data_IF_163394787602
#
_entry.id   IF_163394787602
#
_cell.length_a   1.000
_cell.length_b   1.000
_cell.length_c   1.000
_cell.angle_alpha   90.00
_cell.angle_beta   90.00
_cell.angle_gamma   90.00
#
_symmetry.space_group_name_H-M   'P 1'
#
loop_
_entity.id
_entity.type
_entity.pdbx_description
1 polymer ?
#
# COMPACT_ATOMS: atom_id res chain seq x y z
N UNK A 1 -3.07 -8.29 -1.24
CA UNK A 1 -3.08 -7.12 -0.36
C UNK A 1 -3.44 -7.25 1.01
N UNK A 2 -2.94 -6.12 2.24
CA UNK A 2 -3.26 -6.55 3.37
C UNK A 2 -3.37 -4.72 3.37
N UNK A 3 -3.22 -4.32 5.12
CA UNK A 3 -3.93 -3.42 5.97
C UNK A 3 -3.07 -2.76 7.08
N UNK A 4 -2.49 -1.49 7.49
CA UNK A 4 -2.35 -1.24 8.41
C UNK A 4 -3.18 -0.15 8.87
N UNK A 5 -3.12 0.04 9.85
CA UNK A 5 -4.03 1.17 10.89
C UNK A 5 -5.29 0.80 10.77
N UNK A 6 -5.86 1.52 11.20
CA UNK A 6 -7.95 1.63 11.39
C UNK A 6 -8.34 1.96 10.23
N UNK A 7 -8.88 1.22 9.88
CA UNK A 7 -10.05 1.59 8.70
C UNK A 7 -11.21 2.24 9.27
N UNK A 8 -11.31 3.09 9.71
CA UNK A 8 -12.26 3.99 10.83
C UNK A 8 -11.71 5.33 10.75
N UNK A 9 -12.51 6.30 10.19
CA UNK A 9 -11.93 7.92 10.15
C UNK A 9 -11.93 8.22 11.77
N UNK A 10 -11.02 8.90 12.35
CA UNK A 10 -10.78 9.38 13.93
C UNK A 10 -11.79 10.13 14.21
N UNK A 11 -11.95 9.71 15.23
CA UNK A 11 -12.80 10.75 16.46
C UNK A 11 -11.56 11.62 16.54
N UNK A 12 -12.31 12.91 17.06
CA UNK A 12 -11.43 13.82 17.21
C UNK A 12 -10.30 13.70 18.44
N UNK A 13 -9.44 14.25 18.50
CA UNK A 13 -8.22 14.33 19.81
C UNK A 13 -6.92 13.46 19.37
N UNK A 14 -6.58 13.29 17.86
CA UNK A 14 -5.85 12.99 17.17
C UNK A 14 -4.75 14.12 16.92
N UNK A 15 -3.67 13.82 17.00
CA UNK A 15 -2.80 15.19 16.75
C UNK A 15 -1.34 14.37 15.97
N UNK A 16 -0.50 15.71 15.34
CA UNK A 16 0.56 14.99 15.39
C UNK A 16 1.90 13.80 15.59
N UNK A 17 1.75 14.52 16.96
CA UNK A 17 2.51 13.26 18.25
C UNK A 17 1.51 12.09 18.61
N UNK A 18 0.40 11.74 18.15
CA UNK A 18 -0.13 10.15 18.08
C UNK A 18 0.61 9.21 17.56
N UNK A 19 0.41 7.68 17.66
CA UNK A 19 1.14 6.71 17.49
C UNK A 19 0.72 6.51 16.26
N UNK A 20 1.64 6.17 15.34
CA UNK A 20 1.60 5.83 13.52
C UNK A 20 -0.23 5.42 13.24
N UNK A 21 -0.36 4.25 14.01
CA UNK A 21 -1.41 3.18 13.46
C UNK A 21 -2.87 3.82 13.70
N UNK A 22 -3.13 5.03 14.44
CA UNK A 22 -3.88 6.18 15.04
C UNK A 22 -3.95 7.28 13.66
N UNK A 23 -3.03 7.64 13.58
CA UNK A 23 -2.51 8.43 12.55
C UNK A 23 -2.45 8.08 10.93
N UNK A 24 -2.51 7.12 10.03
CA UNK A 24 -2.58 6.37 9.03
C UNK A 24 -3.28 5.58 8.94
N UNK A 25 -3.73 5.25 8.21
CA UNK A 25 -4.30 4.01 7.45
C UNK A 25 -3.25 3.51 5.63
N UNK A 26 -3.24 2.59 5.86
CA UNK A 26 -2.89 1.94 4.23
C UNK A 26 -3.27 0.48 4.22
N UNK A 27 -3.53 0.45 3.15
CA UNK A 27 -3.83 -0.65 1.91
C UNK A 27 -3.11 -0.94 0.84
N UNK A 28 -2.55 -1.83 0.00
CA UNK A 28 -1.80 -2.49 -0.07
C UNK A 28 -1.06 -3.88 -0.07
N UNK A 29 0.24 -3.96 -0.50
CA UNK A 29 0.90 -4.96 -0.69
C UNK A 29 2.18 -5.21 -1.84
N UNK A 30 2.39 -6.48 -2.50
CA UNK A 30 2.88 -6.67 -3.03
C UNK A 30 2.34 -7.00 -4.52
N UNK A 31 2.86 -6.60 -6.10
CA UNK A 31 2.58 -6.89 -7.06
C UNK A 31 3.39 -7.93 -7.58
N UNK A 32 2.64 -9.47 -8.12
CA UNK A 32 3.40 -10.46 -8.66
C UNK A 32 2.95 -10.76 -10.52
N UNK A 33 3.95 -10.91 -10.83
CA UNK A 33 3.31 -11.97 -12.47
C UNK A 33 2.95 -13.04 -12.03
N UNK A 34 2.11 -13.57 -12.53
CA UNK A 34 1.48 -15.09 -12.26
C UNK A 34 2.10 -16.18 -12.40
N UNK A 35 3.39 -15.74 -13.73
CA UNK A 35 4.26 -16.74 -13.26
C UNK A 35 5.46 -16.97 -12.37
N UNK A 36 5.52 -16.06 -11.55
CA UNK A 36 6.40 -16.05 -10.55
C UNK A 36 5.89 -16.33 -9.05
N UNK A 37 4.63 -16.58 -8.94
CA UNK A 37 3.86 -16.85 -7.91
C UNK A 37 4.44 -18.03 -7.25
N UNK A 38 4.13 -19.08 -8.12
CA UNK A 38 4.68 -20.23 -7.10
C UNK A 38 6.23 -19.99 -6.48
N UNK A 39 7.34 -19.88 -7.30
CA UNK A 39 8.66 -19.37 -6.79
C UNK A 39 8.75 -18.19 -6.19
N UNK A 40 8.19 -17.48 -6.09
CA UNK A 40 8.08 -16.58 -4.75
C UNK A 40 7.18 -17.01 -3.56
N UNK A 41 6.24 -17.88 -3.50
CA UNK A 41 5.49 -18.37 -2.28
C UNK A 41 6.26 -19.56 -1.82
N UNK A 42 7.29 -20.31 -2.87
CA UNK A 42 8.40 -21.38 -2.72
C UNK A 42 9.30 -20.71 -1.51
N UNK A 43 9.83 -19.63 -1.81
CA UNK A 43 10.79 -18.96 -0.81
C UNK A 43 10.22 -18.79 0.18
N UNK A 44 9.04 -17.72 0.02
CA UNK A 44 8.77 -17.36 1.41
C UNK A 44 8.41 -18.93 2.75
N UNK A 45 8.04 -20.44 1.91
CA UNK A 45 7.72 -21.77 2.46
C UNK A 45 9.14 -21.95 3.26
N UNK A 46 10.17 -21.79 2.44
CA UNK A 46 11.51 -22.44 2.52
C UNK A 46 11.99 -21.58 4.18
N UNK A 47 12.03 -19.93 3.70
CA UNK A 47 12.26 -19.36 4.54
C UNK A 47 11.77 -19.53 6.13
N UNK A 48 10.47 -20.04 6.24
CA UNK A 48 9.63 -20.17 7.63
C UNK A 48 9.87 -21.35 8.16
N UNK A 49 10.16 -22.91 7.21
CA UNK A 49 10.54 -23.77 7.65
C UNK A 49 12.03 -23.59 8.14
N UNK A 50 13.45 -23.03 7.36
CA UNK A 50 14.53 -22.50 8.16
C UNK A 50 14.59 -22.17 9.35
N UNK A 51 13.56 -21.37 9.43
CA UNK A 51 13.48 -20.43 10.87
C UNK A 51 12.89 -21.20 12.06
N UNK A 52 12.07 -22.18 11.14
CA UNK A 52 11.43 -22.68 12.56
C UNK A 52 9.98 -22.11 12.78
N UNK A 53 8.79 -21.21 11.47
CA UNK A 53 8.18 -19.96 12.16
C UNK A 53 7.04 -20.41 11.58
N UNK A 54 5.75 -20.34 11.85
CA UNK A 54 4.38 -21.03 11.17
C UNK A 54 4.03 -19.87 9.96
N UNK A 55 4.54 -18.35 10.30
CA UNK A 55 4.51 -17.66 8.75
C UNK A 55 5.12 -16.42 9.59
N UNK A 56 5.28 -15.63 8.49
CA UNK A 56 5.45 -14.23 8.79
C UNK A 56 4.79 -13.13 8.92
N UNK A 57 4.97 -12.22 10.00
CA UNK A 57 4.00 -11.75 10.57
C UNK A 57 4.75 -10.36 11.46
N UNK A 58 4.67 -9.08 10.64
CA UNK A 58 5.41 -8.00 10.83
C UNK A 58 5.28 -7.56 12.01
N UNK A 59 3.79 -7.42 13.09
CA UNK A 59 3.93 -7.33 14.31
C UNK A 59 4.66 -8.47 15.06
N UNK A 60 4.78 -9.57 14.81
CA UNK A 60 5.55 -11.10 15.66
C UNK A 60 6.56 -10.61 15.54
N UNK A 61 7.46 -10.30 14.46
CA UNK A 61 8.25 -9.91 13.85
C UNK A 61 9.18 -8.77 14.85
N UNK A 62 8.73 -7.63 14.78
CA UNK A 62 8.41 -6.34 14.98
C UNK A 62 9.10 -6.76 16.66
N UNK A 63 7.94 -7.29 17.42
CA UNK A 63 7.34 -7.18 19.02
C UNK A 63 8.40 -8.48 19.56
N UNK A 64 9.33 -9.12 18.55
CA UNK A 64 9.82 -10.95 18.99
C UNK A 64 8.91 -11.50 19.81
N UNK A 65 7.79 -11.84 19.21
CA UNK A 65 6.44 -12.81 19.81
C UNK A 65 6.87 -14.01 19.42
N UNK A 66 6.26 -14.79 19.92
CA UNK A 66 6.04 -16.46 20.18
C UNK A 66 7.82 -17.02 19.29
N UNK A 67 6.79 -17.99 18.02
CA UNK A 67 8.94 -18.40 17.32
C UNK A 67 9.49 -17.34 17.59
N UNK A 68 9.45 -15.83 17.14
CA UNK A 68 10.28 -14.86 17.33
C UNK A 68 11.11 -14.47 18.23
N UNK A 69 11.06 -14.80 19.32
CA UNK A 69 11.41 -14.46 20.89
C UNK A 69 12.73 -14.75 20.50
N UNK A 70 13.82 -15.22 20.01
CA UNK A 70 15.32 -15.34 19.48
C UNK A 70 15.35 -13.88 19.13
N UNK A 71 14.45 -12.97 18.67
CA UNK A 71 14.99 -11.45 17.96
C UNK A 71 15.06 -10.84 19.05
N UNK A 72 14.88 -11.19 20.33
CA UNK A 72 15.48 -10.16 21.78
C UNK A 72 16.43 -10.45 22.12
N UNK A 73 17.06 -12.08 22.31
CA UNK A 73 17.97 -12.67 23.05
C UNK A 73 18.84 -13.30 22.33
N UNK A 74 19.14 -13.01 20.64
CA UNK A 74 20.40 -14.17 20.07
C UNK A 74 20.78 -13.01 19.11
N UNK A 75 21.68 -11.64 19.28
CA UNK A 75 21.81 -10.92 18.24
C UNK A 75 22.28 -11.51 17.03
N UNK A 76 23.68 -12.35 17.10
CA UNK A 76 23.75 -12.85 15.97
C UNK A 76 22.89 -13.54 15.28
N UNK A 77 21.88 -14.33 15.83
CA UNK A 77 20.84 -15.12 15.15
C UNK A 77 19.85 -13.94 14.53
N UNK A 78 19.50 -12.76 15.69
CA UNK A 78 18.51 -11.99 14.92
C UNK A 78 19.32 -11.10 13.46
N UNK A 79 20.82 -11.12 13.48
CA UNK A 79 21.17 -10.26 12.11
C UNK A 79 21.09 -11.09 10.95
N UNK A 80 21.07 -11.94 11.02
CA UNK A 80 20.99 -13.37 10.01
C UNK A 80 19.83 -13.55 9.75
N UNK A 81 18.57 -13.86 10.74
CA UNK A 81 17.15 -13.33 10.01
C UNK A 81 16.74 -12.43 9.56
N UNK A 82 17.52 -10.97 10.03
CA UNK A 82 16.75 -9.55 8.86
C UNK A 82 17.84 -9.47 7.75
N UNK A 83 19.01 -10.21 7.48
CA UNK A 83 19.52 -10.21 6.17
C UNK A 83 18.93 -11.28 5.18
N UNK A 84 18.76 -12.13 5.52
CA UNK A 84 17.87 -13.35 4.90
C UNK A 84 16.33 -12.73 4.92
N UNK A 85 15.38 -12.18 5.92
CA UNK A 85 14.16 -11.79 5.43
C UNK A 85 14.05 -10.76 4.69
N UNK A 86 15.40 -9.46 4.33
CA UNK A 86 15.99 -8.70 3.19
C UNK A 86 15.48 -8.98 2.34
N UNK A 87 16.98 -10.47 1.92
CA UNK A 87 16.78 -11.02 0.59
C UNK A 87 15.17 -11.56 0.38
N UNK A 88 14.22 -12.22 1.28
CA UNK A 88 12.82 -12.03 0.76
C UNK A 88 12.30 -11.22 -0.01
N UNK A 89 12.31 -10.12 0.90
CA UNK A 89 11.25 -8.91 0.71
C UNK A 89 11.75 -7.85 -0.63
N UNK A 90 13.13 -7.95 -0.95
CA UNK A 90 13.81 -7.44 -1.66
C UNK A 90 13.90 -8.13 -2.88
N UNK A 91 13.54 -9.33 -3.64
CA UNK A 91 12.93 -10.28 -4.67
C UNK A 91 12.43 -9.32 -5.98
N UNK A 92 13.44 -9.09 -6.83
CA UNK A 92 13.22 -8.42 -7.95
C UNK A 92 12.04 -8.74 -8.73
N UNK A 93 11.10 -10.12 -8.41
CA UNK A 93 10.36 -10.06 -8.88
C UNK A 93 8.59 -9.70 -8.32
N UNK A 94 9.12 -8.70 -7.63
CA UNK A 94 8.03 -8.82 -6.16
C UNK A 94 8.13 -6.44 -6.71
N UNK A 95 6.73 -6.17 -6.86
CA UNK A 95 6.36 -4.84 -6.86
C UNK A 95 6.00 -4.35 -5.72
N UNK A 96 6.30 -3.62 -4.86
CA UNK A 96 5.99 -3.09 -3.34
C UNK A 96 4.81 -1.71 -3.89
N UNK A 97 3.58 -1.79 -3.00
CA UNK A 97 2.14 -0.56 -3.74
C UNK A 97 1.79 -0.71 -2.61
N UNK A 98 1.10 0.48 -2.45
CA UNK A 98 -0.33 0.95 -1.29
C UNK A 98 -0.43 2.50 -1.83
N UNK A 99 -1.57 2.42 -0.73
CA UNK A 99 -2.64 4.21 -0.91
C UNK A 99 -2.47 3.86 0.87
N UNK A 100 -1.49 4.95 1.10
CA UNK A 100 -1.91 5.11 2.78
C UNK A 100 -1.94 6.94 2.42
N UNK A 101 -2.95 6.85 3.87
CA UNK A 101 -4.29 8.03 3.72
C UNK A 101 -4.01 8.32 5.43
N UNK A 102 -3.31 9.95 5.72
CA UNK A 102 -3.65 10.53 6.95
C UNK A 102 -5.03 10.47 7.38
N UNK A 103 -5.31 10.03 8.36
CA UNK A 103 -6.97 9.73 8.81
C UNK A 103 -6.90 10.84 9.68
N UNK A 104 -6.16 12.25 10.01
CA UNK A 104 -6.61 12.84 10.55
C UNK A 104 -7.28 14.29 9.37
N UNK A 105 -5.88 14.43 8.36
CA UNK A 105 -5.97 14.81 6.91
C UNK A 105 -7.68 14.36 6.46
N UNK A 106 -7.77 13.34 6.11
CA UNK A 106 -8.74 12.60 5.73
C UNK A 106 -10.63 13.20 6.21
N UNK A 107 -10.12 13.00 7.67
CA UNK A 107 -11.65 13.75 8.38
C UNK A 107 -11.48 14.97 8.35
N UNK A 108 -10.60 15.84 8.24
CA UNK A 108 -10.90 17.79 8.21
C UNK A 108 -11.26 18.04 7.03
N UNK A 109 -10.79 17.33 5.90
CA UNK A 109 -11.27 17.20 4.54
C UNK A 109 -12.81 16.91 4.07
N UNK A 110 -12.62 16.12 4.63
CA UNK A 110 -14.37 15.19 4.57
C UNK A 110 -15.59 14.92 5.42
N UNK A 111 -15.26 15.05 6.34
CA UNK A 111 -15.79 15.06 7.60
C UNK A 111 -17.30 15.72 7.65
N UNK A 112 -16.37 17.06 7.54
CA UNK A 112 -17.61 18.19 7.80
C UNK A 112 -18.20 18.71 5.96
N UNK A 113 -17.48 18.24 5.21
CA UNK A 113 -17.63 18.59 3.64
C UNK A 113 -18.61 18.04 3.20
N UNK A 114 -18.99 16.60 4.02
CA UNK A 114 -19.79 15.44 3.20
C UNK A 114 -20.69 14.81 4.32
N UNK A 115 -22.00 14.95 4.27
CA UNK A 115 -22.87 14.14 4.78
C UNK A 115 -22.37 12.95 4.90
N UNK A 116 -23.04 11.97 5.88
CA UNK A 116 -22.81 10.26 6.21
C UNK A 116 -23.35 9.48 4.92
N UNK A 117 -24.48 10.16 4.77
CA UNK A 117 -25.19 9.69 3.13
C UNK A 117 -24.36 9.50 2.18
N UNK A 118 -23.35 10.47 1.84
CA UNK A 118 -22.62 10.88 0.68
C UNK A 118 -21.29 10.76 1.15
N UNK A 119 -20.80 10.22 2.13
CA UNK A 119 -19.41 10.13 2.45
C UNK A 119 -18.93 8.30 1.93
N UNK A 120 -17.75 8.78 1.31
CA UNK A 120 -16.92 7.07 0.86
C UNK A 120 -16.26 6.94 2.00
N UNK A 121 -16.23 5.55 2.54
CA UNK A 121 -15.70 4.82 3.35
C UNK A 121 -14.51 5.14 3.06
N UNK A 122 -13.55 5.83 4.36
CA UNK A 122 -11.68 5.06 3.61
C UNK A 122 -11.00 4.36 2.93
N UNK A 123 -11.69 3.37 3.55
CA UNK A 123 -11.36 1.76 3.05
C UNK A 123 -11.40 1.74 1.28
N UNK A 124 -12.75 2.59 1.26
CA UNK A 124 -13.03 2.52 -0.53
C UNK A 124 -11.80 2.84 -0.89
N UNK A 125 -11.90 4.53 -0.73
CA UNK A 125 -10.36 5.47 -0.96
C UNK A 125 -9.50 4.80 -1.45
N UNK A 126 -8.59 3.82 -0.21
CA UNK A 126 -7.30 3.25 -0.69
C UNK A 126 -7.65 2.31 -1.33
N UNK A 127 -8.57 1.30 -1.21
CA UNK A 127 -9.04 -0.06 -1.99
C UNK A 127 -9.37 0.80 -3.31
N UNK A 128 -9.63 1.58 -4.07
CA UNK A 128 -9.92 1.51 -5.42
C UNK A 128 -8.49 2.73 -6.15
N UNK A 129 -7.70 3.48 -5.39
CA UNK A 129 -6.25 4.22 -6.30
C UNK A 129 -5.41 2.83 -6.35
N UNK A 130 -5.49 1.80 -4.80
CA UNK A 130 -4.80 1.17 -5.25
C UNK A 130 -4.79 -0.07 -5.95
N UNK A 131 -6.13 -0.45 -6.41
CA UNK A 131 -6.60 -1.47 -7.55
C UNK A 131 -5.95 -0.60 -8.76
N UNK A 132 -6.44 0.69 -8.79
CA UNK A 132 -6.61 1.43 -10.22
C UNK A 132 -5.02 1.57 -10.34
N UNK A 133 -3.81 1.65 -9.69
CA UNK A 133 -2.56 1.74 -10.06
C UNK A 133 -1.98 0.10 -10.21
N UNK A 134 -2.64 -0.30 -9.83
CA UNK A 134 -1.85 -1.88 -10.11
C UNK A 134 -2.32 -1.65 -11.28
N UNK A 135 -3.96 -1.83 -11.78
CA UNK A 135 -4.53 -2.39 -13.12
C UNK A 135 -3.56 -1.32 -13.95
N UNK A 136 -3.37 0.05 -13.58
CA UNK A 136 -2.95 0.83 -15.21
C UNK A 136 -1.30 0.08 -15.02
N UNK A 137 -0.65 -0.69 -14.16
CA UNK A 137 0.74 -1.34 -14.49
C UNK A 137 0.15 -2.77 -15.23
N UNK A 138 -0.96 -3.20 -14.92
CA UNK A 138 -1.41 -4.83 -15.53
C UNK A 138 -1.38 -4.04 -17.50
N UNK A 139 -2.17 -3.50 -17.33
CA UNK A 139 -2.78 -2.85 -18.20
C UNK A 139 -1.84 -2.12 -19.96
N UNK A 140 -0.39 -1.70 -18.77
CA UNK A 140 0.79 -1.30 -19.55
C UNK A 140 1.33 -2.85 -20.31
N UNK A 141 1.29 -3.51 -19.51
CA UNK A 141 2.13 -4.86 -19.63
C UNK A 141 1.04 -6.01 -20.57
N UNK A 142 -0.05 -5.59 -21.27
CA UNK A 142 -0.95 -6.38 -21.41
C UNK A 142 -1.65 -7.56 -20.68
N UNK A 143 -2.01 -7.15 -19.68
CA UNK A 143 -2.29 -8.62 -18.83
C UNK A 143 -3.59 -7.95 -17.69
N UNK A 144 -3.81 -8.96 -16.84
CA UNK A 144 -4.79 -9.05 -16.45
C UNK A 144 -4.60 -8.86 -14.47
N UNK A 145 -5.81 -8.63 -14.27
CA UNK A 145 -5.18 -8.24 -12.81
C UNK A 145 -5.87 -9.11 -11.29
N UNK A 146 -5.60 -10.01 -10.60
CA UNK A 146 -6.03 -10.71 -9.47
C UNK A 146 -6.03 -10.05 -8.47
N UNK A 147 -6.98 -10.00 -7.81
CA UNK A 147 -6.85 -9.08 -6.67
C UNK A 147 -6.95 -10.42 -5.42
N UNK A 148 -6.26 -10.55 -4.73
CA UNK A 148 -5.28 -11.17 -3.38
C UNK A 148 -5.61 -10.42 -2.16
N UNK A 149 -6.38 -10.15 -1.46
CA UNK A 149 -6.67 -9.49 -0.08
C UNK A 149 -6.37 -10.57 1.17
N UNK A 150 -5.88 -10.06 2.43
CA UNK A 150 -6.46 -10.69 3.70
C UNK A 150 -7.85 -11.05 4.42
N UNK A 151 -7.71 -11.88 4.51
CA UNK A 151 -9.46 -12.02 5.08
C UNK A 151 -9.13 -11.69 6.54
N UNK A 152 -10.28 -10.92 6.73
CA UNK A 152 -10.74 -10.05 8.18
C UNK A 152 -12.29 -10.19 8.43
N UNK A 153 -13.05 -10.65 8.00
CA UNK A 153 -14.08 -10.47 8.13
C UNK A 153 -15.25 -11.30 7.54
N UNK A 154 -16.37 -11.61 7.32
CA UNK A 154 -17.48 -11.69 6.45
C UNK A 154 -17.94 -10.12 5.61
N UNK A 155 -18.17 -9.69 6.78
CA UNK A 155 -18.80 -8.33 6.33
C UNK A 155 -17.94 -7.48 5.84
N UNK A 156 -16.58 -7.12 6.25
CA UNK A 156 -15.29 -6.26 5.46
C UNK A 156 -15.20 -6.91 3.83
N UNK A 157 -15.06 -8.59 4.16
CA UNK A 157 -14.75 -8.94 2.49
C UNK A 157 -16.02 -8.78 1.69
N UNK A 158 -17.41 -8.72 2.07
CA UNK A 158 -18.22 -8.49 1.48
C UNK A 158 -18.11 -7.12 0.33
N UNK A 159 -17.59 -6.35 1.63
CA UNK A 159 -17.38 -4.76 1.38
C UNK A 159 -16.03 -4.82 0.14
N UNK A 160 -14.83 -5.54 0.32
CA UNK A 160 -13.82 -5.00 -0.60
C UNK A 160 -14.50 -5.77 -2.28
N UNK A 161 -15.10 -6.90 -2.00
CA UNK A 161 -15.97 -7.64 -3.00
C UNK A 161 -16.66 -6.42 -4.03
N UNK A 162 -17.63 -5.37 -3.04
CA UNK A 162 -18.53 -4.60 -3.64
C UNK A 162 -17.92 -3.98 -4.21
N UNK A 163 -16.62 -3.21 -3.69
CA UNK A 163 -15.61 -1.95 -4.40
C UNK A 163 -14.94 -2.74 -5.69
N UNK A 164 -14.34 -3.60 -5.57
CA UNK A 164 -14.30 -4.42 -6.95
C UNK A 164 -15.16 -4.24 -7.82
N UNK A 165 -16.84 -4.90 -7.91
CA UNK A 165 -17.26 -4.81 -8.48
C UNK A 165 -17.77 -3.38 -9.28
N UNK A 166 -17.86 -2.32 -8.04
CA UNK A 166 -18.37 -0.94 -8.15
C UNK A 166 -17.59 -0.11 -9.05
N UNK A 167 -15.86 -0.53 -8.85
CA UNK A 167 -14.72 -0.21 -10.14
C UNK A 167 -15.02 -0.59 -11.64
N UNK A 168 -15.55 -2.28 -11.44
CA UNK A 168 -15.74 -2.73 -13.07
C UNK A 168 -17.02 -2.13 -13.55
N UNK A 169 -18.35 -1.32 -12.76
CA UNK A 169 -19.51 -1.19 -13.15
C UNK A 169 -19.33 0.49 -13.66
N UNK A 170 -18.46 0.69 -12.81
CA UNK A 170 -18.45 2.44 -12.65
C UNK A 170 -17.27 3.14 -13.41
N UNK A 171 -16.11 2.29 -12.79
CA UNK A 171 -14.76 3.10 -13.02
C UNK A 171 -14.57 4.01 -11.66
N UNK A 172 -13.26 4.58 -11.52
CA UNK A 172 -13.48 5.30 -10.80
C UNK A 172 -13.99 6.64 -10.04
N UNK A 173 -14.96 6.39 -9.03
CA UNK A 173 -15.98 7.50 -8.58
C UNK A 173 -15.69 8.84 -8.63
N UNK A 174 -14.17 9.28 -8.26
CA UNK A 174 -13.97 10.29 -8.28
C UNK A 174 -14.06 11.50 -9.23
N UNK A 175 -14.36 12.39 -8.72
CA UNK A 175 -14.71 14.34 -9.22
C UNK A 175 -14.30 14.14 -10.63
N UNK A 176 -14.42 13.86 -11.86
CA UNK A 176 -13.88 14.10 -12.92
C UNK A 176 -12.91 15.30 -13.33
N UNK A 177 -12.96 16.43 -12.82
CA UNK A 177 -12.58 17.53 -13.50
C UNK A 177 -10.88 17.52 -12.09
N UNK A 178 -11.46 17.13 -11.11
CA UNK A 178 -9.84 16.97 -9.77
C UNK A 178 -9.26 16.28 -10.16
N UNK A 179 -9.57 15.03 -11.02
CA UNK A 179 -8.85 13.86 -11.04
C UNK A 179 -8.25 13.46 -12.58
N UNK A 180 -8.95 14.18 -13.09
CA UNK A 180 -8.30 14.41 -14.96
C UNK A 180 -7.01 14.88 -15.23
N UNK A 181 -6.37 15.08 -14.44
CA UNK A 181 -4.68 15.17 -14.49
C UNK A 181 -4.16 13.39 -14.03
N UNK A 182 -4.83 12.71 -13.53
CA UNK A 182 -4.37 11.12 -13.01
C UNK A 182 -4.87 9.96 -13.91
N UNK A 183 -5.48 10.80 -15.03
CA UNK A 183 -6.43 9.70 -15.79
C UNK A 183 -6.56 8.71 -15.53
N UNK A 184 -8.07 8.75 -14.72
CA UNK A 184 -8.76 7.97 -14.16
C UNK A 184 -9.16 6.47 -15.17
N UNK A 185 -9.30 5.73 -14.63
CA UNK A 185 -9.74 4.13 -15.40
C UNK A 185 -11.11 4.14 -15.19
N UNK A 186 -12.20 4.02 -16.56
CA UNK A 186 -13.11 3.94 -16.95
C UNK A 186 -13.61 2.72 -16.34
N UNK A 187 -15.12 2.26 -16.48
CA UNK A 187 -15.65 1.06 -15.91
C UNK A 187 -15.19 -0.02 -17.02
N UNK A 188 -15.30 0.42 -18.29
CA UNK A 188 -14.59 -0.51 -19.59
C UNK A 188 -13.48 -0.87 -19.43
N UNK A 189 -12.35 -0.12 -19.18
CA UNK A 189 -10.97 -0.43 -18.75
C UNK A 189 -10.89 -1.47 -17.74
N UNK A 190 -11.32 -1.10 -16.62
CA UNK A 190 -11.72 -2.14 -16.06
C UNK A 190 -11.89 -3.39 -15.45
N UNK A 191 -13.51 -3.64 -16.47
CA UNK A 191 -13.73 -4.89 -17.44
C UNK A 191 -12.85 -5.79 -17.81
N UNK A 192 -12.15 -4.95 -18.72
CA UNK A 192 -11.37 -5.75 -19.69
C UNK A 192 -9.38 -6.06 -18.67
N UNK A 193 -9.03 -5.38 -17.72
CA UNK A 193 -8.40 -5.68 -17.33
C UNK A 193 -8.12 -6.23 -15.91
N UNK A 194 -9.36 -5.69 -15.06
CA UNK A 194 -9.35 -6.53 -13.77
C UNK A 194 -10.20 -7.88 -13.56
N UNK A 195 -8.95 -9.16 -13.82
CA UNK A 195 -10.19 -10.36 -13.92
C UNK A 195 -11.04 -11.03 -12.57
N UNK A 196 -10.29 -11.39 -11.02
CA UNK A 196 -11.13 -11.81 -10.28
C UNK A 196 -10.83 -11.32 -8.88
N UNK A 197 -11.94 -10.97 -7.82
CA UNK A 197 -11.04 -10.89 -6.45
C UNK A 197 -11.67 -12.05 -5.80
N UNK A 198 -10.31 -12.21 -4.93
CA UNK A 198 -10.58 -13.45 -3.58
C UNK A 198 -9.94 -12.98 -2.35
N UNK A 199 -10.69 -12.91 -1.12
CA UNK A 199 -10.18 -13.35 -0.08
C UNK A 199 -9.24 -14.84 0.73
N UNK A 200 -8.22 -14.32 1.52
CA UNK A 200 -7.59 -16.11 1.62
C UNK A 200 -6.69 -15.70 3.24
N UNK A 201 -6.47 -16.42 3.64
CA UNK A 201 -5.88 -16.55 4.93
C UNK A 201 -4.32 -16.24 5.22
N UNK A 202 -4.26 -16.06 6.54
CA UNK A 202 -2.63 -15.57 6.69
C UNK A 202 -1.63 -16.54 6.14
N UNK A 203 -2.35 -17.50 6.09
CA UNK A 203 -1.17 -18.43 5.25
C UNK A 203 -0.85 -18.54 4.09
N UNK A 204 -1.30 -17.71 3.53
CA UNK A 204 -0.68 -17.32 2.19
C UNK A 204 0.35 -16.91 2.50
N UNK A 205 1.28 -17.03 1.52
CA UNK A 205 2.89 -16.70 1.50
C UNK A 205 3.01 -15.35 0.69
N UNK A 206 2.09 -14.68 0.07
CA UNK A 206 1.92 -13.16 -0.93
C UNK A 206 1.22 -12.61 0.18
N UNK A 207 0.61 -12.65 0.91
CA UNK A 207 -0.12 -11.94 1.91
C UNK A 207 1.07 -11.90 3.06
N UNK A 208 1.76 -12.69 3.53
CA UNK A 208 2.45 -12.24 4.31
C UNK A 208 3.59 -11.41 4.05
N UNK A 209 4.16 -11.17 2.36
CA UNK A 209 4.93 -10.61 1.88
C UNK A 209 4.04 -9.30 2.18
N UNK A 210 3.13 -8.99 1.60
CA UNK A 210 2.35 -7.70 1.70
C UNK A 210 2.19 -7.21 3.61
N UNK A 211 2.17 -7.76 4.00
CA UNK A 211 1.92 -7.51 5.57
C UNK A 211 3.56 -6.97 5.78
N UNK A 212 4.66 -7.42 5.22
CA UNK A 212 5.90 -7.16 5.65
C UNK A 212 6.29 -5.80 4.77
N UNK A 213 5.81 -5.34 3.47
CA UNK A 213 5.42 -4.28 2.77
C UNK A 213 5.01 -3.10 2.77
N UNK A 214 3.42 -3.28 3.19
CA UNK A 214 2.67 -2.15 3.39
C UNK A 214 2.78 -1.54 4.66
N UNK A 215 3.48 -1.99 5.99
CA UNK A 215 4.40 -1.73 7.66
C UNK A 215 5.15 -0.45 7.11
N UNK A 216 6.46 -0.92 6.49
CA UNK A 216 7.29 0.71 6.38
C UNK A 216 7.15 1.36 5.43
N UNK A 217 6.32 1.25 4.12
CA UNK A 217 5.75 2.06 3.31
C UNK A 217 4.80 2.94 4.14
N UNK A 218 4.02 2.54 4.89
CA UNK A 218 2.99 3.60 5.57
C UNK A 218 3.49 4.16 6.98
N UNK A 219 4.90 3.63 7.38
CA UNK A 219 5.81 4.61 8.22
C UNK A 219 6.64 5.73 7.93
N UNK A 220 6.79 5.86 6.82
CA UNK A 220 7.71 7.02 6.16
C UNK A 220 6.57 8.36 6.90
N UNK A 221 5.88 8.48 6.43
CA UNK A 221 5.15 9.79 6.20
C UNK A 221 4.99 10.49 8.17
N UNK A 222 5.79 9.35 9.08
CA UNK A 222 5.97 9.47 10.23
C UNK A 222 7.61 10.13 10.74
N UNK A 223 7.53 11.00 9.51
CA UNK A 223 9.34 11.42 9.76
C UNK A 223 10.45 10.31 10.58
N UNK A 224 9.89 9.10 11.16
CA UNK A 224 10.98 8.24 11.24
C UNK A 224 11.74 7.92 10.02
N UNK A 225 13.36 7.64 9.88
CA UNK A 225 13.59 6.70 9.63
C UNK A 225 13.31 5.11 9.16
N UNK A 226 13.28 4.89 8.13
CA UNK A 226 12.48 3.33 8.01
C UNK A 226 13.29 2.58 7.07
N UNK A 227 14.57 2.18 7.34
CA UNK A 227 15.32 1.58 7.11
C UNK A 227 15.05 0.19 5.68
N UNK A 228 13.69 -0.11 6.20
CA UNK A 228 13.11 -1.28 5.27
C UNK A 228 12.67 -1.09 4.02
N UNK A 229 11.86 0.86 4.28
CA UNK A 229 11.34 1.43 3.11
C UNK A 229 12.50 1.67 2.24
N UNK A 230 13.47 2.68 2.85
CA UNK A 230 14.88 3.02 2.43
C UNK A 230 15.41 1.89 1.28
N UNK A 231 15.27 0.71 1.98
CA UNK A 231 15.43 -0.51 0.90
C UNK A 231 14.40 -0.26 -0.23
N UNK A 232 13.46 -0.57 0.13
CA UNK A 232 12.81 -0.82 -1.03
C UNK A 232 12.75 0.56 -2.64
N UNK A 233 13.26 1.55 -2.04
CA UNK A 233 13.15 2.76 -2.69
C UNK A 233 14.96 2.50 -3.40
N UNK A 234 15.76 2.55 -2.72
CA UNK A 234 17.37 2.04 -3.16
C UNK A 234 17.20 0.84 -4.36
N UNK A 235 16.61 0.28 -4.18
CA UNK A 235 16.33 -1.72 -5.07
C UNK A 235 15.61 -0.77 -6.12
N UNK A 236 14.54 -0.18 -5.76
CA UNK A 236 14.06 0.71 -7.06
C UNK A 236 11.98 -0.50 -7.04
N UNK A 237 11.70 -1.06 -6.01
CA UNK A 237 11.09 -2.13 -5.56
C UNK A 237 9.81 -1.15 -5.37
N UNK A 238 9.46 -0.19 -5.30
CA UNK A 238 7.91 0.52 -5.26
C UNK A 238 7.42 1.12 -6.54
N UNK A 239 6.42 0.88 -6.94
CA UNK A 239 5.40 1.19 -8.32
C UNK A 239 5.93 2.41 -8.77
N UNK A 240 5.95 3.21 -7.91
CA UNK A 240 6.66 4.58 -8.19
C UNK A 240 8.10 4.39 -9.49
N UNK A 241 8.98 3.19 -9.81
CA UNK A 241 10.16 3.04 -9.99
C UNK A 241 9.56 2.09 -11.23
N UNK A 242 8.64 1.58 -11.32
CA UNK A 242 7.95 0.67 -12.73
C UNK A 242 6.68 1.20 -13.77
N UNK A 243 6.50 1.94 -13.26
CA UNK A 243 5.40 2.81 -14.55
C UNK A 243 6.06 4.28 -14.77
N UNK A 244 5.93 5.04 -16.14
CA UNK A 244 6.33 5.87 -16.62
C UNK A 244 5.17 6.95 -15.99
N UNK A 245 3.96 6.44 -16.19
CA UNK A 245 3.16 7.73 -15.42
C UNK A 245 3.29 7.84 -14.06
N UNK A 246 3.76 9.53 -13.76
CA UNK A 246 4.43 9.53 -12.52
C UNK A 246 2.93 9.78 -11.39
N UNK A 247 1.80 9.87 -12.03
CA UNK A 247 0.48 9.40 -11.35
C UNK A 247 0.42 7.89 -10.62
N UNK A 248 1.30 7.03 -11.29
CA UNK A 248 1.49 5.49 -11.08
C UNK A 248 2.19 5.26 -9.82
N UNK A 249 2.29 4.61 -8.95
CA UNK A 249 2.80 4.45 -7.66
C UNK A 249 2.41 4.49 -6.50
N UNK A 250 3.06 4.97 -5.08
CA UNK A 250 2.63 4.94 -3.93
C UNK A 250 1.81 5.57 -3.74
N UNK A 251 0.60 6.09 -3.21
CA UNK A 251 -0.17 7.08 -2.86
C UNK A 251 -0.12 7.55 -1.63
N UNK A 252 -0.11 8.63 -1.34
CA UNK A 252 0.14 9.54 -0.13
C UNK A 252 -1.38 10.19 -0.31
N UNK A 253 -1.72 10.27 0.27
CA UNK A 253 -3.42 11.06 0.42
C UNK A 253 -3.51 11.77 2.19
N UNK A 254 -4.22 13.20 1.77
CA UNK A 254 -4.50 13.92 2.86
C UNK A 254 -3.43 14.20 4.23
N UNK A 255 -2.36 14.17 3.41
CA UNK A 255 -0.74 14.67 4.27
C UNK A 255 -0.91 16.47 3.75
N UNK A 256 -1.08 17.44 4.53
CA UNK A 256 -1.07 18.61 4.63
C UNK A 256 -1.40 19.20 5.54
N UNK A 257 -1.30 20.52 5.56
CA UNK A 257 -1.13 21.22 7.31
C UNK A 257 -0.23 20.46 8.06
N UNK A 258 -0.37 20.61 9.60
CA UNK A 258 -0.11 20.25 10.67
C UNK A 258 0.86 18.83 10.40
N UNK A 259 -0.08 17.85 9.20
CA UNK A 259 0.51 16.49 9.23
C UNK A 259 1.54 15.69 8.21
N UNK A 260 1.67 17.59 7.63
CA UNK A 260 3.09 17.46 6.77
C UNK A 260 2.71 17.33 5.38
N UNK A 261 3.57 17.31 4.47
CA UNK A 261 3.41 17.36 2.67
C UNK A 261 4.36 16.38 2.43
N UNK A 262 3.80 14.98 1.98
CA UNK A 262 4.52 13.97 1.35
C UNK A 262 4.10 13.77 -0.30
N UNK A 263 5.11 13.85 -0.95
CA UNK A 263 5.16 13.45 -2.04
C UNK A 263 5.50 12.15 -3.00
N UNK A 264 5.64 11.30 -1.75
CA UNK A 264 6.61 9.84 -2.28
C UNK A 264 7.69 9.71 -2.25
N UNK A 265 8.62 8.95 -2.82
CA UNK A 265 9.93 9.22 -2.79
C UNK A 265 9.90 9.92 -4.67
N UNK A 266 11.66 10.63 -4.37
CA UNK A 266 12.04 11.52 -5.45
C UNK A 266 12.31 10.65 -6.35
N UNK A 267 11.63 10.70 -7.45
CA UNK A 267 12.50 9.83 -8.72
C UNK A 267 13.41 10.90 -9.00
N UNK A 268 14.22 9.96 -8.76
CA UNK A 268 15.94 10.67 -9.41
C UNK A 268 15.76 10.97 -10.57
N UNK A 269 15.63 12.81 -11.00
CA UNK A 269 15.80 12.40 -12.69
C UNK A 269 17.00 12.55 -13.19
N UNK A 270 17.41 11.68 -14.24
CA UNK A 270 18.68 11.46 -14.66
C UNK A 270 18.96 12.87 -14.86
N UNK A 271 20.97 12.79 -14.42
CA UNK A 271 21.97 13.66 -14.78
C UNK A 271 21.86 15.24 -14.05
N UNK A 272 22.96 15.60 -13.64
CA UNK A 272 23.55 17.01 -12.70
C UNK A 272 24.01 18.10 -14.07
N UNK A 273 22.82 18.23 -14.43
CA UNK A 273 22.66 19.64 -15.32
C UNK A 273 21.56 20.52 -14.90
N UNK A 274 21.39 21.04 -14.31
CA UNK A 274 20.21 22.22 -14.56
C UNK A 274 19.32 21.86 -12.65
N UNK A 275 19.85 23.10 -11.82
CA UNK A 275 18.53 23.02 -10.84
C UNK A 275 17.38 23.43 -11.04
N UNK A 276 15.95 22.55 -11.45
CA UNK A 276 15.02 23.20 -11.41
C UNK A 276 14.22 23.63 -9.80
N UNK A 277 14.30 24.79 -10.28
CA UNK A 277 13.07 25.53 -8.94
C UNK A 277 12.59 24.18 -8.28
N UNK A 278 11.77 24.14 -6.87
CA UNK A 278 10.88 23.88 -5.90
C UNK A 278 9.65 24.64 -6.76
N UNK A 279 9.24 23.50 -7.42
CA UNK A 279 7.82 24.03 -7.99
C UNK A 279 6.77 23.09 -6.92
N UNK A 280 6.26 24.41 -5.68
CA UNK A 280 5.14 23.45 -4.58
C UNK A 280 4.01 22.62 -5.63
N UNK A 281 4.07 22.06 -6.00
CA UNK A 281 2.48 21.17 -6.24
C UNK A 281 1.75 21.20 -5.08
N UNK A 282 0.37 22.27 -4.71
CA UNK A 282 -0.20 21.65 -3.93
C UNK A 282 -1.48 20.34 -4.56
N UNK A 283 -1.49 19.49 -3.30
CA UNK A 283 -2.62 18.35 -3.79
C UNK A 283 -4.14 18.75 -4.08
N UNK A 284 -4.23 19.02 -5.74
CA UNK A 284 -5.90 18.89 -5.42
C UNK A 284 -6.73 18.17 -4.38
N UNK A 285 -7.59 18.30 -4.20
CA UNK A 285 -8.44 18.07 -2.97
C UNK A 285 -9.25 16.93 -4.77
N UNK A 286 -9.08 15.37 -3.88
CA UNK A 286 -10.19 14.71 -4.55
C UNK A 286 -11.39 15.02 -3.98
N UNK A 287 -11.96 15.70 -4.66
CA UNK A 287 -14.05 15.60 -4.64
C UNK A 287 -14.53 14.38 -4.77
N UNK A 288 -14.79 13.61 -3.48
CA UNK A 288 -15.75 12.53 -3.65
C UNK A 288 -17.16 13.19 -4.11
N UNK A 289 -18.23 12.73 -4.94
CA UNK A 289 -19.40 12.79 -5.13
C UNK A 289 -20.18 12.79 -3.85
#
# INVERSE_FOLDING_TARGET
MDDFGTRTICKGGTNASSPAHELTFALGGVIVASENVDAVAGNVKAFCEKWDVPSLHGNKIRSGKGKFGFLKTDEKRRATFFSELDQLVLDDRLIAHACVICRPGYRDRYLEKYPDSTRWAMSKTAFDISVERAAKLAMRDGRKLDVVYERTGEKEDKLLERYFADLKAAGMGFCAENSRRYGPLTGAQFMDHLNVIWSDGKGNPLLQLADLVVHPVSQITSGKQNRAYNQLVERKMLLDFKHEDEAVGVKYSCYDGEYGAWNGPQKHTRDPEGSPEAVGVKPDPVAVP
#
